data_IF_032847935086
#
_entry.id   IF_032847935086
#
_cell.length_a   1.000
_cell.length_b   1.000
_cell.length_c   1.000
_cell.angle_alpha   90.00
_cell.angle_beta   90.00
_cell.angle_gamma   90.00
#
_symmetry.space_group_name_H-M   'P 1'
#
loop_
_entity.id
_entity.type
_entity.pdbx_description
1 polymer ?
#
# COMPACT_ATOMS: atom_id res chain seq x y z
N UNK A 1 -20.97 38.50 -25.66
CA UNK A 1 -21.88 37.24 -24.82
C UNK A 1 -20.89 36.31 -25.21
N UNK A 2 -19.86 36.12 -26.27
CA UNK A 2 -19.30 34.87 -26.90
C UNK A 2 -18.43 34.44 -25.75
N UNK A 3 -18.57 34.78 -24.34
CA UNK A 3 -17.45 34.37 -23.51
C UNK A 3 -17.75 33.22 -22.38
N UNK A 4 -19.22 32.71 -22.57
CA UNK A 4 -19.68 31.87 -21.78
C UNK A 4 -19.90 30.15 -22.88
N UNK A 5 -19.81 30.58 -23.61
CA UNK A 5 -19.74 29.41 -24.48
C UNK A 5 -17.91 27.89 -24.60
N UNK A 6 -17.13 28.79 -24.04
CA UNK A 6 -15.81 28.44 -24.06
C UNK A 6 -15.46 27.66 -22.29
N UNK A 7 -16.33 27.53 -21.63
CA UNK A 7 -16.04 27.33 -20.09
C UNK A 7 -16.90 25.95 -20.34
N UNK A 8 -17.58 25.72 -20.77
CA UNK A 8 -18.46 24.00 -20.79
C UNK A 8 -17.67 23.25 -21.34
N UNK A 9 -16.78 23.77 -22.39
CA UNK A 9 -15.82 22.32 -23.02
C UNK A 9 -14.63 21.61 -22.31
N UNK A 10 -14.09 22.15 -20.81
CA UNK A 10 -13.31 22.32 -20.31
C UNK A 10 -13.92 21.41 -19.52
N UNK A 11 -14.72 21.34 -18.74
CA UNK A 11 -15.40 20.17 -17.53
C UNK A 11 -15.43 18.73 -17.63
N UNK A 12 -15.44 18.49 -19.51
CA UNK A 12 -15.94 17.22 -19.86
C UNK A 12 -14.38 16.50 -20.14
N UNK A 13 -13.31 16.77 -19.59
CA UNK A 13 -12.31 16.21 -19.76
C UNK A 13 -11.21 15.42 -18.19
N UNK A 14 -11.94 16.13 -17.41
CA UNK A 14 -11.39 15.94 -16.32
C UNK A 14 -12.29 14.53 -15.21
N UNK A 15 -13.29 13.93 -16.30
CA UNK A 15 -14.36 12.79 -15.44
C UNK A 15 -13.58 10.99 -15.96
N UNK A 16 -12.40 11.43 -17.19
CA UNK A 16 -11.83 9.85 -17.24
C UNK A 16 -10.45 9.81 -16.66
N UNK A 17 -10.83 9.89 -15.58
CA UNK A 17 -9.67 9.08 -14.65
C UNK A 17 -10.05 7.87 -14.15
N UNK A 18 -9.70 6.91 -15.43
CA UNK A 18 -9.07 5.85 -14.97
C UNK A 18 -9.75 5.20 -13.20
N UNK A 19 -9.75 4.32 -13.03
CA UNK A 19 -10.48 3.86 -11.87
C UNK A 19 -8.92 2.97 -11.37
N UNK A 20 -7.78 3.11 -12.16
CA UNK A 20 -6.58 1.98 -11.71
C UNK A 20 -5.98 2.47 -10.61
N UNK A 21 -6.59 3.22 -10.15
CA UNK A 21 -5.21 3.94 -8.90
C UNK A 21 -5.66 3.09 -7.55
N UNK A 22 -6.42 2.54 -7.69
CA UNK A 22 -6.71 1.43 -6.26
C UNK A 22 -5.81 0.26 -5.85
N UNK A 23 -5.37 -0.44 -6.75
CA UNK A 23 -4.84 -1.74 -6.93
C UNK A 23 -3.52 -1.67 -6.66
N UNK A 24 -2.55 -0.63 -7.58
CA UNK A 24 -0.98 -0.12 -7.50
C UNK A 24 -0.20 -0.27 -6.49
N UNK A 25 -1.18 0.21 -5.34
CA UNK A 25 -0.66 0.77 -4.03
C UNK A 25 -0.02 -0.35 -3.45
N UNK A 26 -0.52 -1.74 -3.47
CA UNK A 26 -0.16 -2.33 -2.47
C UNK A 26 0.54 -3.59 -3.22
N UNK A 27 0.80 -3.71 -4.37
CA UNK A 27 1.50 -4.45 -5.25
C UNK A 27 3.55 -4.56 -5.00
N UNK A 28 3.80 -5.30 -5.10
CA UNK A 28 5.29 -5.59 -4.79
C UNK A 28 5.80 -5.43 -6.36
N UNK A 29 6.25 -3.87 -6.14
CA UNK A 29 7.40 -3.34 -7.53
C UNK A 29 7.66 -4.43 -8.76
N UNK A 30 8.15 -6.36 -7.83
CA UNK A 30 8.28 -7.07 -8.84
C UNK A 30 7.78 -8.19 -8.90
N UNK A 31 7.84 -8.81 -9.65
CA UNK A 31 7.19 -10.42 -10.05
C UNK A 31 7.92 -11.15 -9.44
N UNK A 32 7.22 -11.30 -8.08
CA UNK A 32 8.09 -12.40 -7.02
C UNK A 32 8.03 -14.37 -7.84
N UNK A 33 7.63 -14.42 -8.95
CA UNK A 33 6.97 -15.08 -9.56
C UNK A 33 8.65 -15.50 -10.49
N UNK A 34 9.25 -14.49 -10.63
CA UNK A 34 10.50 -14.14 -11.99
C UNK A 34 11.62 -14.92 -11.09
N UNK A 35 11.66 -15.28 -9.69
CA UNK A 35 12.69 -15.27 -9.25
C UNK A 35 13.37 -17.24 -8.82
N UNK A 36 12.91 -17.62 -10.55
CA UNK A 36 12.89 -18.94 -10.51
C UNK A 36 12.17 -20.19 -9.27
N UNK A 37 11.09 -19.87 -8.85
CA UNK A 37 10.45 -20.73 -7.84
C UNK A 37 10.56 -22.09 -8.32
N UNK A 38 10.15 -22.64 -7.68
CA UNK A 38 9.75 -24.52 -7.55
C UNK A 38 8.04 -24.66 -6.93
N UNK A 39 7.19 -25.29 -7.84
CA UNK A 39 6.19 -25.21 -8.10
C UNK A 39 5.66 -25.37 -6.42
N UNK A 40 6.12 -25.76 -5.38
CA UNK A 40 6.11 -25.72 -4.32
C UNK A 40 6.08 -24.47 -3.81
N UNK A 41 7.31 -23.67 -4.27
CA UNK A 41 7.87 -22.38 -3.61
C UNK A 41 6.66 -21.39 -4.48
N UNK A 42 5.92 -21.37 -5.22
CA UNK A 42 5.15 -20.88 -5.91
C UNK A 42 3.95 -20.91 -5.10
N UNK A 43 3.59 -21.64 -4.85
CA UNK A 43 2.03 -22.08 -3.68
C UNK A 43 2.21 -21.20 -2.27
N UNK A 44 3.56 -21.34 -2.00
CA UNK A 44 3.69 -20.55 -0.83
C UNK A 44 3.66 -19.25 -0.86
N UNK A 45 4.06 -18.75 -1.69
CA UNK A 45 4.35 -17.37 -2.15
C UNK A 45 2.91 -17.03 -2.56
N UNK A 46 2.11 -17.85 -3.01
CA UNK A 46 0.54 -17.03 -3.71
C UNK A 46 0.42 -16.98 -2.59
N UNK A 47 0.18 -18.09 -1.45
CA UNK A 47 -0.61 -18.35 0.15
C UNK A 47 -0.15 -16.74 0.56
N UNK A 48 1.44 -16.74 0.62
CA UNK A 48 1.56 -15.23 1.39
C UNK A 48 1.21 -14.10 1.21
N UNK A 49 0.80 -14.02 0.00
CA UNK A 49 0.54 -12.50 -0.48
C UNK A 49 -0.60 -12.39 -0.47
N UNK A 50 -1.64 -13.86 -1.08
CA UNK A 50 -3.20 -13.55 -0.35
C UNK A 50 -3.24 -13.23 0.89
N UNK A 51 -2.38 -13.52 2.01
CA UNK A 51 -2.58 -13.43 2.96
C UNK A 51 -1.75 -11.41 3.52
N UNK A 52 -1.19 -11.10 2.84
CA UNK A 52 -0.97 -9.67 2.69
C UNK A 52 -1.76 -8.89 2.55
N UNK A 53 -2.18 -9.20 1.32
CA UNK A 53 -3.36 -8.76 0.31
C UNK A 53 -4.41 -8.25 1.37
N UNK A 54 -5.19 -9.74 2.14
CA UNK A 54 -6.36 -9.82 3.08
C UNK A 54 -5.71 -8.50 4.80
N UNK A 55 -4.28 -8.59 5.02
CA UNK A 55 -4.45 -8.33 5.96
C UNK A 55 -4.46 -6.60 5.85
N UNK A 56 -3.86 -6.09 4.26
CA UNK A 56 -4.02 -5.13 3.80
C UNK A 56 -4.91 -4.13 3.77
N UNK A 57 -6.40 -5.13 3.17
CA UNK A 57 -7.96 -4.40 3.03
C UNK A 57 -8.24 -4.24 4.75
N UNK A 58 -8.16 -4.82 5.60
CA UNK A 58 -8.30 -4.77 7.42
C UNK A 58 -7.71 -3.91 7.08
N UNK A 59 -6.13 -3.74 7.05
CA UNK A 59 -5.68 -2.52 7.13
C UNK A 59 -6.14 -0.81 6.83
N UNK A 60 -6.86 -0.98 5.38
CA UNK A 60 -7.02 0.15 5.05
C UNK A 60 -8.60 0.63 5.21
N UNK A 61 -9.33 -0.23 5.98
CA UNK A 61 -10.74 -0.11 6.26
C UNK A 61 -10.44 0.20 7.80
N UNK A 62 -9.51 0.18 9.02
CA UNK A 62 -9.39 1.08 9.71
C UNK A 62 -8.60 1.82 9.85
N UNK A 63 -7.28 2.48 9.00
CA UNK A 63 -6.85 3.62 9.08
C UNK A 63 -8.24 4.92 8.41
N UNK A 64 -8.87 4.08 7.81
CA UNK A 64 -9.63 5.47 7.56
C UNK A 64 -10.47 5.73 8.35
N UNK A 65 -10.99 4.96 9.64
CA UNK A 65 -11.83 4.98 10.48
C UNK A 65 -10.09 6.23 11.53
N UNK A 66 -9.09 5.61 11.29
CA UNK A 66 -8.17 6.10 12.28
C UNK A 66 -8.26 7.72 12.04
N UNK A 67 -8.12 7.93 9.95
CA UNK A 67 -7.92 9.44 9.81
C UNK A 67 -9.28 10.20 10.33
N UNK A 68 -10.35 9.62 10.21
CA UNK A 68 -11.64 10.51 10.87
C UNK A 68 -11.16 11.04 11.96
N UNK A 69 -10.72 9.88 12.91
CA UNK A 69 -10.22 10.35 14.04
C UNK A 69 -9.64 11.68 14.53
N UNK A 70 -8.59 11.36 13.29
CA UNK A 70 -6.93 12.18 13.46
C UNK A 70 -7.66 13.59 13.13
N UNK A 71 -8.69 13.95 11.95
CA UNK A 71 -9.82 15.10 11.58
C UNK A 71 -10.74 15.55 12.54
N UNK A 72 -10.83 14.88 13.49
CA UNK A 72 -11.60 15.62 14.52
C UNK A 72 -11.06 16.02 15.30
N UNK A 73 -9.87 15.56 16.01
CA UNK A 73 -8.71 15.64 17.07
C UNK A 73 -8.11 17.32 16.29
N UNK A 74 -7.99 17.65 15.26
CA UNK A 74 -7.27 18.48 14.49
C UNK A 74 -8.57 19.58 14.38
N UNK A 75 -9.87 19.60 14.84
CA UNK A 75 -10.81 20.22 14.64
C UNK A 75 -11.34 20.62 15.75
N UNK A 76 -10.96 20.07 17.00
CA UNK A 76 -10.97 20.79 18.40
C UNK A 76 -10.66 22.10 18.70
N UNK A 77 -11.11 22.90 19.66
CA UNK A 77 -10.30 24.22 19.61
C UNK A 77 -8.87 24.37 20.46
N UNK A 78 -8.69 22.66 21.17
CA UNK A 78 -7.16 22.86 21.41
C UNK A 78 -6.92 21.25 20.88
N UNK A 79 -5.80 21.70 20.19
CA UNK A 79 -5.22 20.47 19.72
C UNK A 79 -4.12 19.44 20.17
N UNK A 80 -4.91 18.71 20.74
CA UNK A 80 -4.04 17.45 21.36
C UNK A 80 -2.99 16.62 20.57
N UNK A 81 -1.52 17.02 20.49
CA UNK A 81 -0.78 16.54 20.09
C UNK A 81 -0.13 15.06 20.11
N UNK A 82 -0.55 14.96 21.98
CA UNK A 82 -0.24 13.55 22.04
C UNK A 82 -0.88 12.35 21.90
N UNK A 83 -2.48 12.52 22.04
CA UNK A 83 -3.33 11.69 21.53
C UNK A 83 -3.32 11.59 19.79
N UNK A 84 -2.72 12.84 18.93
CA UNK A 84 -2.50 12.82 17.51
C UNK A 84 -1.37 11.89 17.79
N UNK A 85 -0.50 11.91 18.06
CA UNK A 85 0.48 11.45 17.50
C UNK A 85 0.73 9.85 18.03
N UNK A 86 -0.12 9.76 19.24
CA UNK A 86 -0.26 8.16 19.29
C UNK A 86 -1.26 7.25 18.60
N UNK A 87 -2.14 8.24 17.91
CA UNK A 87 -3.28 7.55 16.75
C UNK A 87 -2.13 7.28 15.25
N UNK A 88 -1.40 8.43 15.07
CA UNK A 88 -0.41 8.08 13.76
C UNK A 88 0.68 7.38 13.72
N UNK A 89 0.87 6.49 15.16
CA UNK A 89 2.06 5.66 15.34
C UNK A 89 1.08 4.28 15.53
N UNK A 90 0.12 4.44 15.98
CA UNK A 90 -0.68 3.21 16.02
C UNK A 90 -0.86 2.75 14.93
N UNK A 91 -1.45 3.25 13.95
CA UNK A 91 -1.59 3.16 12.42
C UNK A 91 -0.30 2.59 11.77
N UNK A 92 0.92 3.26 11.52
CA UNK A 92 1.86 2.94 11.32
C UNK A 92 2.79 1.72 11.70
N UNK A 93 2.61 1.43 12.85
CA UNK A 93 2.79 -0.34 13.47
C UNK A 93 2.07 -1.16 13.19
N UNK A 94 0.63 -1.21 12.80
CA UNK A 94 -0.03 -2.08 12.19
C UNK A 94 0.40 -2.32 10.72
N UNK A 95 0.70 -1.25 10.12
CA UNK A 95 1.42 -1.28 8.70
C UNK A 95 2.88 -1.91 8.49
N UNK A 96 3.48 -1.82 9.67
CA UNK A 96 5.00 -2.23 9.69
C UNK A 96 5.01 -3.96 9.76
N UNK A 97 3.64 -3.90 10.61
CA UNK A 97 3.68 -5.69 11.05
C UNK A 97 3.41 -6.37 10.32
N UNK A 98 2.22 -5.86 9.18
CA UNK A 98 1.54 -6.81 7.96
C UNK A 98 2.95 -6.75 7.00
N UNK A 99 3.68 -6.12 6.92
CA UNK A 99 5.05 -6.16 5.64
C UNK A 99 5.52 -6.81 6.68
N UNK A 100 6.25 -6.54 8.11
CA UNK A 100 6.86 -8.03 8.78
C UNK A 100 6.79 -8.86 8.47
N UNK A 101 5.37 -9.38 8.68
CA UNK A 101 5.16 -10.49 7.93
C UNK A 101 5.28 -11.39 7.03
N UNK A 102 4.86 -10.48 5.77
CA UNK A 102 5.36 -10.72 4.85
C UNK A 102 6.92 -11.09 4.50
N UNK A 103 7.26 -10.77 4.83
CA UNK A 103 8.65 -10.18 4.67
C UNK A 103 9.62 -11.96 5.39
N UNK A 104 8.70 -12.19 6.62
CA UNK A 104 9.36 -13.52 7.43
C UNK A 104 8.90 -14.61 6.25
N UNK A 105 7.75 -14.55 5.79
CA UNK A 105 7.11 -15.72 4.89
C UNK A 105 8.37 -15.57 3.94
N UNK A 106 8.31 -14.61 3.01
CA UNK A 106 9.57 -14.87 2.08
C UNK A 106 10.33 -15.17 2.11
N UNK A 107 11.03 -15.29 3.80
CA UNK A 107 12.61 -15.62 4.18
C UNK A 107 12.36 -16.80 4.66
N UNK A 108 11.56 -17.82 5.10
CA UNK A 108 11.30 -19.05 5.19
C UNK A 108 11.01 -19.65 3.72
N UNK A 109 10.20 -19.35 2.78
CA UNK A 109 10.22 -20.29 1.43
C UNK A 109 11.16 -19.79 0.32
N UNK A 110 11.96 -18.48 0.29
CA UNK A 110 12.95 -18.51 -0.68
C UNK A 110 14.89 -19.46 0.17
N UNK A 111 15.07 -19.60 -1.11
CA UNK A 111 16.41 -19.92 -1.10
C UNK A 111 17.45 -18.71 -1.13
N UNK A 112 19.18 -19.10 -0.53
CA UNK A 112 19.55 -17.75 -0.24
C UNK A 112 19.92 -17.01 -1.26
N UNK A 113 20.18 -17.54 -2.39
CA UNK A 113 20.10 -17.05 -4.31
C UNK A 113 18.95 -16.10 -4.55
N UNK A 114 18.00 -16.86 -4.34
CA UNK A 114 16.75 -16.06 -4.65
C UNK A 114 16.14 -14.83 -3.80
N UNK A 115 16.86 -15.19 -2.79
CA UNK A 115 16.74 -13.91 -1.39
C UNK A 115 17.72 -12.82 -1.95
N UNK A 116 19.16 -13.25 -2.52
CA UNK A 116 19.89 -12.15 -2.96
C UNK A 116 19.57 -11.10 -4.26
N UNK A 117 18.71 -12.28 -5.19
CA UNK A 117 17.89 -11.88 -6.12
C UNK A 117 17.02 -11.08 -5.59
N UNK A 118 15.80 -10.66 -4.93
CA UNK A 118 15.01 -10.62 -4.35
C UNK A 118 15.61 -9.20 -3.87
N UNK A 119 16.51 -9.12 -3.49
CA UNK A 119 17.10 -8.08 -2.24
C UNK A 119 17.67 -6.78 -3.67
N UNK A 120 18.36 -6.98 -4.73
CA UNK A 120 18.33 -6.57 -6.00
C UNK A 120 17.11 -5.75 -6.64
N UNK A 121 16.48 -6.36 -6.74
CA UNK A 121 15.17 -5.84 -7.38
C UNK A 121 14.63 -5.15 -6.74
N UNK A 122 14.67 -5.07 -5.15
CA UNK A 122 14.12 -3.96 -3.99
C UNK A 122 14.82 -2.92 -3.78
N UNK A 123 16.18 -2.87 -4.49
CA UNK A 123 17.23 -2.09 -4.45
C UNK A 123 16.84 -0.99 -5.76
N UNK A 124 16.64 -1.81 -6.87
CA UNK A 124 16.56 -0.92 -8.03
C UNK A 124 15.38 -0.32 -7.88
N UNK A 125 14.25 -0.92 -7.60
CA UNK A 125 13.01 0.30 -7.75
C UNK A 125 13.21 1.09 -6.41
N UNK A 126 13.54 1.59 -5.54
CA UNK A 126 13.72 2.53 -4.58
C UNK A 126 14.58 3.46 -5.30
N UNK A 127 15.53 3.42 -6.44
CA UNK A 127 16.44 4.48 -7.04
C UNK A 127 15.44 5.08 -8.02
N UNK A 128 14.27 4.04 -8.92
CA UNK A 128 13.20 4.94 -9.53
C UNK A 128 12.62 5.91 -9.08
#
# INVERSE_FOLDING_TARGET
MKWVAVLVAVVCLVSLSPAYADDDGHRFPMDLYDLGLTKQQHRSVEEAMKEYQRAYRRYHRQSEKTQEELNALFLEPAFDAESFRARNLEMERASIEIRTRLFERLHTILSPEQKRRFVRHMEEWEIE
#
